data_IF_072324960780
#
_entry.id   IF_072324960780
#
_cell.length_a   1.000
_cell.length_b   1.000
_cell.length_c   1.000
_cell.angle_alpha   90.00
_cell.angle_beta   90.00
_cell.angle_gamma   90.00
#
_symmetry.space_group_name_H-M   'P 1'
#
loop_
_entity.id
_entity.type
_entity.pdbx_description
1 polymer ?
#
# COMPACT_ATOMS: atom_id res chain seq x y z
N UNK A 1 -32.39 25.13 0.04
CA UNK A 1 -31.59 23.81 -0.67
C UNK A 1 -30.57 23.75 -0.38
N UNK A 2 -29.60 23.09 0.72
CA UNK A 2 -28.53 22.66 0.71
C UNK A 2 -27.76 21.54 -0.04
N UNK A 3 -26.89 21.72 -0.98
CA UNK A 3 -25.98 20.74 -1.63
C UNK A 3 -24.94 20.50 -0.91
N UNK A 4 -24.47 19.84 -0.07
CA UNK A 4 -23.30 19.75 0.21
C UNK A 4 -22.39 19.10 -1.22
N UNK A 5 -22.01 20.16 -1.82
CA UNK A 5 -20.80 19.41 -2.47
C UNK A 5 -19.84 18.40 -2.12
N UNK A 6 -19.75 17.59 -2.04
CA UNK A 6 -18.53 16.59 -1.49
C UNK A 6 -17.59 16.81 -2.71
N UNK A 7 -16.52 17.47 -2.27
CA UNK A 7 -15.28 17.77 -3.00
C UNK A 7 -14.58 16.42 -2.50
N UNK A 8 -14.61 15.51 -3.74
CA UNK A 8 -13.83 14.08 -3.18
C UNK A 8 -12.48 14.66 -4.13
N UNK A 9 -11.40 15.18 -2.28
CA UNK A 9 -9.99 14.95 -2.42
C UNK A 9 -9.47 14.37 -3.57
N UNK A 10 -9.09 14.66 -4.17
CA UNK A 10 -7.89 13.84 -4.78
C UNK A 10 -6.83 13.46 -4.60
N UNK A 11 -6.63 12.32 -4.09
CA UNK A 11 -5.37 12.01 -3.19
C UNK A 11 -4.15 12.21 -4.08
N UNK A 12 -3.81 13.32 -3.26
CA UNK A 12 -1.91 13.81 -3.15
C UNK A 12 -1.12 12.31 -3.61
N UNK A 13 -1.24 12.44 -5.38
CA UNK A 13 0.15 11.67 -5.61
C UNK A 13 0.30 10.28 -4.99
N UNK A 14 -0.41 9.79 -4.50
CA UNK A 14 -0.18 8.14 -3.83
C UNK A 14 0.28 7.46 -4.76
N UNK A 15 1.66 6.62 -4.60
CA UNK A 15 2.23 5.54 -5.24
C UNK A 15 1.81 4.41 -4.39
N UNK A 16 0.52 3.97 -5.52
CA UNK A 16 -0.31 2.61 -5.43
C UNK A 16 0.52 1.78 -6.07
N UNK A 17 1.19 0.75 -5.87
CA UNK A 17 1.54 -0.40 -6.11
C UNK A 17 0.26 -1.30 -6.36
N UNK A 18 -0.04 -1.69 -8.02
CA UNK A 18 -0.79 -2.58 -7.77
C UNK A 18 0.53 -4.64 -7.94
N UNK A 19 -0.26 -4.87 -7.08
CA UNK A 19 0.16 -6.34 -6.60
C UNK A 19 -0.60 -7.12 -8.27
N UNK A 20 0.30 -8.40 -8.55
CA UNK A 20 0.02 -9.11 -9.49
C UNK A 20 -1.27 -9.69 -9.68
N UNK A 21 -1.86 -9.81 -7.94
CA UNK A 21 -3.42 -10.42 -7.80
C UNK A 21 -3.81 -9.79 -7.98
N UNK A 22 -3.84 -8.43 -8.44
CA UNK A 22 -5.02 -7.15 -8.83
C UNK A 22 -5.06 -6.33 -7.37
N UNK A 23 -4.58 -6.47 -6.30
CA UNK A 23 -4.49 -6.11 -5.20
C UNK A 23 -3.93 -4.78 -5.20
N UNK A 24 -4.52 -3.49 -4.83
CA UNK A 24 -3.85 -2.03 -4.92
C UNK A 24 -3.12 -1.58 -3.23
N UNK A 25 -1.66 -2.13 -3.37
CA UNK A 25 -1.01 -1.68 -2.20
C UNK A 25 -0.63 -0.08 -2.11
N UNK A 26 -1.61 0.60 -1.13
CA UNK A 26 -0.94 1.90 -1.45
C UNK A 26 0.18 2.25 -0.01
N UNK A 27 -0.13 1.65 1.08
CA UNK A 27 0.43 1.59 2.54
C UNK A 27 1.28 0.74 3.00
N UNK A 28 1.96 1.05 4.18
CA UNK A 28 2.45 -0.47 4.67
C UNK A 28 1.35 -1.15 5.58
N UNK A 29 0.23 -0.56 5.62
CA UNK A 29 -0.99 -1.71 6.49
C UNK A 29 -1.60 -2.81 5.28
N UNK A 30 -1.63 -2.49 3.80
CA UNK A 30 -1.62 -3.18 2.79
C UNK A 30 -0.22 -4.23 2.81
N UNK A 31 0.66 -4.54 3.35
CA UNK A 31 1.36 -5.29 3.29
C UNK A 31 1.52 -6.17 4.68
N UNK A 32 1.79 -7.78 4.52
CA UNK A 32 2.30 -8.18 5.56
C UNK A 32 3.94 -8.49 5.68
N UNK A 33 4.08 -8.39 6.87
CA UNK A 33 5.89 -8.51 7.35
C UNK A 33 5.90 -9.93 7.54
N UNK A 34 6.36 -10.73 6.81
CA UNK A 34 7.02 -12.69 7.25
C UNK A 34 8.33 -12.18 7.52
N UNK A 35 8.12 -12.45 9.17
CA UNK A 35 9.40 -12.50 9.74
C UNK A 35 9.94 -13.51 9.75
N UNK A 36 10.23 -14.18 8.87
CA UNK A 36 10.84 -15.72 8.15
C UNK A 36 12.24 -16.56 8.13
N UNK A 37 13.01 -15.10 8.48
CA UNK A 37 14.31 -15.24 8.62
C UNK A 37 15.17 -14.09 8.57
N UNK A 38 16.42 -13.87 8.03
CA UNK A 38 17.46 -12.94 8.42
C UNK A 38 17.43 -11.93 7.68
N UNK A 39 16.56 -11.88 6.78
CA UNK A 39 15.94 -11.05 5.75
C UNK A 39 14.45 -10.57 6.33
N UNK A 40 14.22 -9.39 6.15
CA UNK A 40 12.78 -8.79 6.21
C UNK A 40 12.09 -9.38 4.50
N UNK A 41 11.20 -9.87 5.08
CA UNK A 41 10.51 -10.56 3.76
C UNK A 41 8.66 -9.89 3.73
N UNK A 42 8.56 -9.37 2.75
CA UNK A 42 7.04 -8.57 3.03
C UNK A 42 5.98 -9.32 1.97
N UNK A 43 4.96 -9.34 2.65
CA UNK A 43 4.08 -10.06 1.40
C UNK A 43 2.45 -8.97 1.34
N UNK A 44 1.99 -9.66 0.25
CA UNK A 44 0.78 -8.83 0.16
C UNK A 44 0.00 -9.28 1.13
N UNK A 45 -0.94 -8.72 1.84
CA UNK A 45 -2.01 -8.66 3.01
C UNK A 45 -3.00 -9.22 2.39
N UNK A 46 -3.30 -8.92 1.18
CA UNK A 46 -4.86 -9.73 0.20
C UNK A 46 -4.66 -10.91 -0.19
N UNK A 47 -3.31 -11.40 -0.89
CA UNK A 47 -2.99 -12.51 -1.34
C UNK A 47 -2.31 -13.46 -1.03
N UNK A 48 -1.39 -13.05 0.16
CA UNK A 48 0.23 -13.39 0.27
C UNK A 48 1.20 -13.16 -0.52
N UNK A 49 1.07 -12.47 -1.60
CA UNK A 49 1.75 -12.84 -2.79
C UNK A 49 3.63 -11.95 -2.08
N UNK A 50 4.89 -12.63 -2.07
CA UNK A 50 6.24 -12.02 -1.61
C UNK A 50 6.24 -10.89 -2.37
N UNK A 51 6.32 -9.60 -1.74
CA UNK A 51 6.52 -7.92 -2.36
C UNK A 51 7.92 -8.03 -2.32
N UNK A 52 8.57 -7.36 -2.85
CA UNK A 52 10.08 -7.23 -3.04
C UNK A 52 10.44 -6.13 -2.10
N UNK A 53 10.63 -6.16 -1.44
CA UNK A 53 11.89 -5.24 -0.04
C UNK A 53 11.36 -3.55 -0.45
N UNK A 54 11.91 -3.45 -1.71
CA UNK A 54 12.44 -1.71 -2.48
C UNK A 54 10.72 -1.28 -2.45
N UNK A 55 9.73 -2.32 -3.24
CA UNK A 55 8.58 -1.59 -3.42
C UNK A 55 7.90 -1.40 -2.37
N UNK A 56 7.94 -2.66 -0.72
CA UNK A 56 7.45 -2.42 0.50
C UNK A 56 7.75 -1.12 1.53
N UNK A 57 9.35 -0.90 0.73
CA UNK A 57 10.03 0.15 1.52
C UNK A 57 9.73 1.62 0.94
N UNK A 58 9.01 1.91 -0.50
CA UNK A 58 8.63 2.97 -0.91
C UNK A 58 6.84 3.42 -0.27
N UNK A 59 6.50 1.94 -0.12
CA UNK A 59 4.79 2.30 0.36
C UNK A 59 5.11 2.56 1.84
N UNK A 60 5.89 1.65 2.70
CA UNK A 60 6.40 2.58 4.20
C UNK A 60 6.82 3.92 4.29
N UNK A 61 7.50 4.24 3.06
CA UNK A 61 7.54 5.37 3.54
C UNK A 61 6.63 6.92 2.81
N UNK A 62 5.78 5.93 2.35
CA UNK A 62 4.12 7.30 1.89
C UNK A 62 3.83 7.25 3.20
N UNK A 63 3.18 8.07 3.67
CA UNK A 63 2.08 8.51 4.76
C UNK A 63 1.87 9.41 4.11
N UNK A 64 0.00 9.65 4.28
CA UNK A 64 -0.67 11.02 4.23
C UNK A 64 -0.25 11.70 5.34
N UNK A 65 0.55 13.21 4.65
CA UNK A 65 0.72 14.25 6.03
C UNK A 65 -0.38 14.41 5.59
#
# INVERSE_FOLDING_TARGET
MDFPGQYVQPAMSETTYQCECGAALRFRQDLTLERGGTSRAWACGDCGLPIPSVVAEKLSHQHPS
#
